data_IF_816056868587
#
_entry.id   IF_816056868587
#
_cell.length_a   1.000
_cell.length_b   1.000
_cell.length_c   1.000
_cell.angle_alpha   90.00
_cell.angle_beta   90.00
_cell.angle_gamma   90.00
#
_symmetry.space_group_name_H-M   'P 1'
#
loop_
_entity.id
_entity.type
_entity.pdbx_description
1 polymer ?
#
# COMPACT_ATOMS: atom_id res chain seq x y z
N UNK A 1 -28.80 22.52 14.21
CA UNK A 1 -29.24 21.84 13.24
C UNK A 1 -27.85 21.03 12.41
N UNK A 2 -28.32 19.73 12.64
CA UNK A 2 -27.27 18.88 11.77
C UNK A 2 -27.44 19.00 10.27
N UNK A 3 -26.44 19.73 9.26
CA UNK A 3 -26.31 20.21 7.99
C UNK A 3 -26.26 18.60 7.08
N UNK A 4 -27.17 18.29 6.05
CA UNK A 4 -26.93 17.33 6.07
C UNK A 4 -26.28 17.29 4.55
N UNK A 5 -25.29 16.98 3.75
CA UNK A 5 -25.34 16.68 2.37
C UNK A 5 -25.61 15.77 1.26
N UNK A 6 -27.20 15.65 1.01
CA UNK A 6 -27.44 14.76 0.22
C UNK A 6 -26.83 15.24 -1.50
N UNK A 7 -26.30 13.85 -1.96
CA UNK A 7 -25.92 14.79 -3.45
C UNK A 7 -25.34 13.01 -4.02
N UNK A 8 -26.28 13.25 -5.29
CA UNK A 8 -25.85 12.05 -6.26
C UNK A 8 -24.27 11.42 -6.19
N UNK A 9 -23.64 12.51 -6.74
CA UNK A 9 -22.59 12.26 -7.19
C UNK A 9 -21.39 13.93 -6.63
N UNK A 10 -19.87 13.39 -6.10
CA UNK A 10 -19.13 14.14 -5.32
C UNK A 10 -18.08 14.27 -6.86
N UNK A 11 -17.82 15.47 -7.31
CA UNK A 11 -16.79 16.08 -8.63
C UNK A 11 -16.62 16.95 -8.32
N UNK A 12 -14.63 16.70 -8.53
CA UNK A 12 -14.15 18.41 -8.26
C UNK A 12 -14.75 19.65 -8.82
N UNK A 13 -13.84 20.52 -8.59
CA UNK A 13 -14.22 21.65 -9.16
C UNK A 13 -14.66 22.10 -10.25
N UNK A 14 -14.15 21.37 -11.51
CA UNK A 14 -13.98 21.55 -12.53
C UNK A 14 -15.44 21.31 -13.19
N UNK A 15 -16.30 20.54 -12.45
CA UNK A 15 -17.93 20.74 -12.79
C UNK A 15 -18.05 18.96 -13.72
N UNK A 16 -17.51 19.23 -14.77
CA UNK A 16 -17.74 17.88 -16.07
C UNK A 16 -16.17 17.38 -16.30
N UNK A 17 -16.36 15.92 -16.19
CA UNK A 17 -15.22 15.31 -15.95
C UNK A 17 -13.75 15.64 -14.89
N UNK A 18 -14.38 16.12 -13.61
CA UNK A 18 -13.07 16.13 -13.08
C UNK A 18 -12.92 14.49 -12.29
N UNK A 19 -12.05 14.64 -12.05
CA UNK A 19 -11.38 13.21 -11.58
C UNK A 19 -11.00 12.93 -10.19
N UNK A 20 -10.66 14.62 -9.37
CA UNK A 20 -10.31 14.44 -8.06
C UNK A 20 -11.23 14.94 -7.12
N UNK A 21 -11.24 14.21 -5.86
CA UNK A 21 -11.54 14.69 -5.14
C UNK A 21 -10.50 15.14 -3.83
N UNK A 22 -10.76 16.27 -3.58
CA UNK A 22 -9.62 16.66 -2.72
C UNK A 22 -10.21 15.97 -1.38
N UNK A 23 -9.55 15.46 -0.03
CA UNK A 23 -10.16 15.02 1.18
C UNK A 23 -8.62 15.60 2.21
N UNK A 24 -9.42 16.26 2.75
CA UNK A 24 -7.87 16.93 3.61
C UNK A 24 -7.63 15.75 4.24
N UNK A 25 -5.83 15.82 4.52
CA UNK A 25 -4.91 14.92 5.37
C UNK A 25 -5.52 14.57 6.94
N UNK A 26 -6.45 15.70 7.08
CA UNK A 26 -7.35 15.85 9.08
C UNK A 26 -7.97 14.85 8.56
N UNK A 27 -8.85 14.46 8.02
CA UNK A 27 -10.12 14.44 7.43
C UNK A 27 -10.33 13.49 8.06
N UNK A 28 -11.52 12.68 9.25
CA UNK A 28 -11.58 11.89 9.87
C UNK A 28 -13.54 11.28 9.70
N UNK A 29 -13.03 9.67 9.26
CA UNK A 29 -14.36 8.85 9.18
C UNK A 29 -15.04 8.97 10.92
N UNK A 30 -16.22 8.74 11.39
CA UNK A 30 -17.28 8.72 12.47
C UNK A 30 -17.82 7.41 12.20
N UNK A 31 -17.99 6.64 12.86
CA UNK A 31 -18.95 5.25 13.08
C UNK A 31 -20.27 5.86 13.32
N UNK A 32 -21.13 5.11 12.61
CA UNK A 32 -22.69 5.65 12.36
C UNK A 32 -23.18 5.16 14.31
N UNK A 33 -23.76 6.08 14.79
CA UNK A 33 -23.84 5.76 16.48
C UNK A 33 -22.91 6.16 17.25
N UNK A 34 -21.90 6.17 16.78
CA UNK A 34 -20.49 6.51 17.26
C UNK A 34 -19.89 7.48 17.48
N UNK A 35 -19.24 8.38 18.89
CA UNK A 35 -18.18 9.17 18.97
C UNK A 35 -16.40 9.02 18.28
N UNK A 36 -16.41 7.64 18.01
CA UNK A 36 -15.15 7.44 17.54
C UNK A 36 -14.62 8.03 16.17
N UNK A 37 -13.01 8.23 15.82
CA UNK A 37 -12.90 8.99 14.85
C UNK A 37 -11.60 8.29 14.17
N UNK A 38 -11.79 8.10 13.12
CA UNK A 38 -10.24 7.28 12.82
C UNK A 38 -10.18 8.63 11.10
N UNK A 39 -8.41 8.46 11.39
CA UNK A 39 -8.34 9.21 9.96
C UNK A 39 -8.48 9.09 8.36
N UNK A 40 -9.70 9.76 8.01
CA UNK A 40 -10.03 8.54 6.49
C UNK A 40 -8.62 8.53 5.62
N UNK A 41 -7.66 9.78 5.10
CA UNK A 41 -6.85 9.46 4.49
C UNK A 41 -6.21 8.47 4.63
N UNK A 42 -5.34 7.85 6.03
CA UNK A 42 -4.57 7.11 6.42
C UNK A 42 -5.41 6.07 6.51
N UNK A 43 -6.40 5.73 6.71
CA UNK A 43 -7.44 4.30 6.08
C UNK A 43 -7.09 3.84 4.95
N UNK A 44 -6.99 4.69 3.75
CA UNK A 44 -7.18 3.52 2.51
C UNK A 44 -5.42 3.57 2.23
N UNK A 45 -5.37 2.82 1.65
CA UNK A 45 -4.23 1.99 1.17
C UNK A 45 -3.32 2.76 -0.24
N UNK A 46 -2.57 2.98 -0.38
CA UNK A 46 -1.75 4.24 -0.78
C UNK A 46 -0.89 3.14 -2.10
N UNK A 47 -0.57 2.10 -1.64
CA UNK A 47 -0.33 1.30 -2.79
C UNK A 47 -0.79 -0.20 -2.25
N UNK A 48 -0.38 -0.56 -3.52
CA UNK A 48 -0.72 -2.16 -3.68
C UNK A 48 0.11 -3.32 -4.82
N UNK A 49 0.44 -3.73 -4.70
CA UNK A 49 0.94 -5.22 -5.62
C UNK A 49 0.43 -5.99 -5.47
N UNK A 50 0.79 -7.26 -7.09
CA UNK A 50 0.55 -8.29 -7.15
C UNK A 50 2.10 -8.87 -8.00
N UNK A 51 3.05 -9.63 -7.53
CA UNK A 51 3.97 -9.67 -8.30
C UNK A 51 4.36 -11.16 -8.25
N UNK A 52 4.51 -11.70 -9.37
CA UNK A 52 5.18 -13.36 -9.65
C UNK A 52 6.51 -13.05 -8.65
N UNK A 53 6.72 -14.52 -8.80
CA UNK A 53 7.91 -15.35 -8.78
C UNK A 53 8.90 -15.06 -9.37
N UNK A 54 8.66 -14.28 -10.48
CA UNK A 54 9.53 -13.91 -11.66
C UNK A 54 9.63 -12.43 -11.01
N UNK A 55 9.66 -11.52 -10.24
CA UNK A 55 9.43 -10.00 -10.15
C UNK A 55 8.77 -9.68 -11.33
N UNK A 56 7.61 -10.11 -12.05
CA UNK A 56 6.61 -9.28 -12.76
C UNK A 56 5.38 -8.71 -12.04
N UNK A 57 5.11 -7.57 -12.01
CA UNK A 57 4.22 -6.72 -11.41
C UNK A 57 2.80 -7.43 -12.63
N UNK A 58 1.96 -8.08 -11.86
CA UNK A 58 0.55 -8.24 -12.80
C UNK A 58 -0.53 -7.10 -12.62
N UNK A 59 -0.41 -6.71 -11.18
CA UNK A 59 -1.39 -5.29 -11.12
C UNK A 59 -0.62 -4.64 -10.22
N UNK A 60 -1.37 -3.60 -10.07
CA UNK A 60 -0.87 -2.58 -9.26
C UNK A 60 -1.36 -0.98 -8.63
N UNK A 61 -1.05 -0.43 -8.09
CA UNK A 61 -2.10 0.58 -7.81
C UNK A 61 -0.27 1.44 -7.11
N UNK A 62 -0.07 2.64 -7.08
CA UNK A 62 1.38 3.81 -6.88
C UNK A 62 2.64 3.07 -6.90
N UNK A 63 2.52 1.82 -7.76
CA UNK A 63 3.98 1.32 -7.83
C UNK A 63 4.93 1.34 -9.25
N UNK A 64 5.77 1.64 -9.81
CA UNK A 64 6.34 2.21 -10.93
C UNK A 64 7.12 0.96 -11.30
N UNK A 65 7.54 0.08 -10.67
CA UNK A 65 8.52 -1.54 -10.72
C UNK A 65 9.18 -2.00 -9.99
N UNK A 66 9.15 -3.19 -10.16
CA UNK A 66 10.05 -4.53 -8.98
C UNK A 66 11.64 -4.91 -9.63
N UNK A 67 12.44 -5.05 -8.69
CA UNK A 67 13.87 -5.33 -9.17
C UNK A 67 13.99 -6.74 -8.70
N UNK A 68 14.46 -7.94 -8.98
CA UNK A 68 14.71 -8.65 -8.43
C UNK A 68 15.99 -9.05 -7.93
N UNK A 69 16.23 -8.71 -6.73
CA UNK A 69 18.05 -8.51 -6.07
C UNK A 69 18.93 -9.89 -5.80
N UNK A 70 17.73 -11.29 -6.27
CA UNK A 70 18.24 -12.62 -6.10
C UNK A 70 17.07 -13.56 -5.39
N UNK A 71 17.33 -14.40 -5.30
CA UNK A 71 16.45 -15.69 -4.41
C UNK A 71 15.79 -14.86 -3.07
N UNK A 72 14.60 -14.65 -3.20
CA UNK A 72 13.46 -14.25 -2.29
C UNK A 72 13.54 -12.79 -1.94
N UNK A 73 14.50 -12.32 -3.02
CA UNK A 73 15.11 -10.40 -2.92
C UNK A 73 14.48 -9.69 -3.34
N UNK A 74 12.95 -9.07 -3.43
CA UNK A 74 12.51 -7.98 -4.16
C UNK A 74 12.57 -6.45 -3.63
N UNK A 75 12.71 -5.44 -4.17
CA UNK A 75 12.55 -4.06 -4.58
C UNK A 75 11.85 -3.54 -4.97
N UNK A 76 10.47 -2.94 -4.33
CA UNK A 76 9.56 -2.21 -5.39
C UNK A 76 9.75 -0.91 -5.17
N UNK A 77 9.54 0.00 -6.31
CA UNK A 77 9.43 1.34 -6.27
C UNK A 77 8.29 2.12 -6.43
N UNK A 78 8.22 3.17 -6.02
CA UNK A 78 6.89 3.68 -5.87
C UNK A 78 6.91 5.08 -7.44
N UNK A 79 5.12 5.15 -7.89
CA UNK A 79 4.66 6.36 -8.61
C UNK A 79 4.79 7.18 -8.13
N UNK A 80 4.12 7.64 -6.71
CA UNK A 80 4.13 8.54 -5.95
C UNK A 80 4.83 8.19 -4.39
N UNK A 81 5.95 9.01 -3.85
CA UNK A 81 6.47 8.62 -3.06
C UNK A 81 5.55 8.62 -1.72
N UNK A 82 6.39 8.01 -0.60
CA UNK A 82 5.37 7.87 1.01
C UNK A 82 5.93 9.00 1.32
N UNK A 83 5.41 10.07 2.29
CA UNK A 83 6.01 11.43 3.00
C UNK A 83 7.24 10.93 4.13
N UNK A 84 7.54 9.66 4.15
CA UNK A 84 8.49 9.14 5.70
C UNK A 84 8.49 7.35 4.78
N UNK A 85 9.10 7.02 5.30
CA UNK A 85 9.86 5.35 5.49
C UNK A 85 9.20 4.74 6.46
N UNK A 86 8.18 5.60 7.30
CA UNK A 86 6.84 4.81 8.47
C UNK A 86 5.79 4.46 7.83
N UNK A 87 5.65 3.36 7.09
CA UNK A 87 4.31 2.90 6.77
C UNK A 87 4.55 1.30 6.97
N UNK A 88 3.07 0.88 6.77
CA UNK A 88 2.54 -0.54 7.13
C UNK A 88 2.48 -1.48 5.71
N UNK A 89 3.12 -2.25 6.15
CA UNK A 89 3.25 -3.58 4.73
C UNK A 89 2.63 -4.73 5.16
N UNK A 90 1.49 -4.78 5.18
CA UNK A 90 0.51 -6.04 5.01
C UNK A 90 0.91 -7.00 3.78
N UNK A 91 1.59 -8.22 4.47
CA UNK A 91 1.60 -8.94 3.00
C UNK A 91 1.38 -10.12 3.15
N UNK A 92 0.75 -11.00 1.65
CA UNK A 92 0.64 -12.07 1.77
C UNK A 92 1.27 -13.51 0.67
N UNK A 93 1.84 -14.02 0.94
CA UNK A 93 2.67 -14.99 -0.26
C UNK A 93 1.88 -15.98 -0.55
N UNK A 94 2.13 -16.41 -1.19
CA UNK A 94 1.79 -18.05 -2.32
C UNK A 94 2.22 -19.04 -2.28
N UNK A 95 1.88 -19.95 -1.50
CA UNK A 95 2.91 -21.13 -1.25
C UNK A 95 3.53 -20.63 0.20
N UNK A 96 4.07 -22.14 1.00
CA UNK A 96 4.38 -22.43 2.38
C UNK A 96 5.91 -21.34 2.69
N UNK A 97 5.92 -20.05 2.29
CA UNK A 97 7.04 -18.88 2.67
C UNK A 97 6.55 -17.97 3.62
N UNK A 98 7.78 -17.33 4.08
CA UNK A 98 7.77 -16.72 5.37
C UNK A 98 8.48 -15.07 4.93
N UNK A 99 8.12 -14.33 5.73
CA UNK A 99 7.96 -12.86 5.06
C UNK A 99 8.68 -11.96 6.33
N UNK A 100 10.21 -11.41 5.62
CA UNK A 100 11.01 -11.02 6.86
C UNK A 100 11.10 -9.72 5.86
N UNK A 101 10.83 -8.63 6.59
CA UNK A 101 10.85 -7.04 6.26
C UNK A 101 12.26 -6.60 7.21
N UNK A 102 13.22 -5.67 6.24
CA UNK A 102 14.23 -5.38 6.37
C UNK A 102 13.99 -3.97 7.05
N UNK A 103 13.61 -3.24 7.93
CA UNK A 103 12.86 -1.53 8.29
C UNK A 103 13.94 -0.83 7.65
N UNK A 104 15.06 -1.10 7.68
CA UNK A 104 16.74 -0.43 6.99
C UNK A 104 16.53 -0.38 6.06
N UNK A 105 15.56 -0.66 5.00
CA UNK A 105 15.68 -0.99 3.54
C UNK A 105 14.27 -0.31 2.97
N UNK A 106 13.19 0.19 3.88
CA UNK A 106 12.67 1.03 3.78
C UNK A 106 12.75 2.26 3.39
N UNK A 107 12.07 3.08 2.49
CA UNK A 107 12.94 4.23 2.10
C UNK A 107 11.31 5.02 1.41
N UNK A 108 11.29 6.36 1.69
CA UNK A 108 9.67 6.69 1.10
C UNK A 108 9.49 6.68 -0.64
N UNK A 109 10.55 6.51 -1.35
CA UNK A 109 10.31 5.85 -2.67
C UNK A 109 10.36 4.34 -2.75
N UNK A 110 10.65 3.73 -1.84
CA UNK A 110 10.49 2.13 -2.44
C UNK A 110 10.66 1.21 -1.05
N UNK A 111 10.33 -0.08 -1.39
CA UNK A 111 10.37 -0.78 -0.19
C UNK A 111 11.09 -2.37 -0.36
N UNK A 112 11.36 -3.02 0.65
CA UNK A 112 12.07 -4.35 0.04
C UNK A 112 11.24 -4.97 0.67
N UNK A 113 11.15 -6.78 0.51
CA UNK A 113 10.50 -7.99 0.64
C UNK A 113 11.55 -9.09 0.42
N UNK A 114 11.91 -9.37 1.82
CA UNK A 114 12.65 -10.97 1.55
C UNK A 114 11.48 -12.13 1.85
N UNK A 115 11.95 -12.90 1.11
CA UNK A 115 10.72 -14.20 1.39
C UNK A 115 11.57 -15.53 1.45
N UNK A 116 11.08 -16.13 2.24
CA UNK A 116 12.08 -17.37 2.95
C UNK A 116 11.20 -18.77 2.98
N UNK A 117 11.28 -19.66 2.79
CA UNK A 117 10.59 -21.01 3.00
C UNK A 117 10.77 -21.44 4.19
N UNK A 118 9.47 -22.08 4.73
CA UNK A 118 9.38 -22.77 5.90
C UNK A 118 9.81 -23.65 6.44
N UNK A 119 11.22 -23.93 6.12
CA UNK A 119 11.56 -25.01 6.51
C UNK A 119 12.70 -25.13 7.98
N UNK A 120 13.11 -26.13 8.41
CA UNK A 120 13.73 -26.28 9.94
C UNK A 120 14.85 -25.36 9.83
N UNK A 121 15.28 -24.68 8.59
CA UNK A 121 16.07 -23.79 8.05
C UNK A 121 15.78 -22.80 7.44
N UNK A 122 15.80 -20.83 7.25
CA UNK A 122 14.92 -20.48 6.83
C UNK A 122 16.14 -20.23 5.38
N UNK A 123 15.33 -20.34 3.98
CA UNK A 123 15.87 -20.34 3.08
C UNK A 123 15.08 -19.46 2.04
N UNK A 124 16.61 -18.54 1.47
CA UNK A 124 15.84 -17.57 0.76
C UNK A 124 14.66 -18.58 -0.17
N UNK A 125 13.65 -18.05 -0.93
CA UNK A 125 12.94 -18.11 -1.76
C UNK A 125 11.93 -17.54 -2.68
N UNK A 126 12.33 -17.65 -3.80
CA UNK A 126 11.01 -16.94 -4.73
C UNK A 126 9.49 -17.28 -4.71
N UNK A 127 8.74 -16.53 -4.50
CA UNK A 127 7.41 -16.91 -4.49
C UNK A 127 6.53 -15.62 -5.14
N UNK A 128 5.44 -15.78 -5.10
CA UNK A 128 4.35 -14.75 -6.13
C UNK A 128 3.81 -13.97 -4.33
N UNK A 129 3.92 -12.82 -4.50
CA UNK A 129 3.65 -11.96 -3.32
C UNK A 129 2.72 -10.95 -3.71
N UNK A 130 1.87 -10.45 -2.37
CA UNK A 130 0.64 -9.00 -2.56
C UNK A 130 0.97 -8.80 -1.22
N UNK A 131 1.29 -7.67 -2.14
CA UNK A 131 1.51 -6.55 -0.93
C UNK A 131 0.48 -5.05 -0.76
N UNK A 132 0.15 -4.80 0.66
CA UNK A 132 -0.61 -3.55 0.46
C UNK A 132 -0.04 -2.59 1.55
N UNK A 133 0.09 -0.98 1.27
CA UNK A 133 0.68 0.06 1.76
C UNK A 133 0.13 0.90 2.27
N UNK A 134 -0.11 1.14 3.98
CA UNK A 134 -1.26 2.02 4.35
C UNK A 134 0.21 3.30 5.49
N UNK A 135 -0.24 4.67 4.89
CA UNK A 135 0.68 5.44 5.58
C UNK A 135 0.00 6.56 4.74
N UNK A 136 1.51 7.90 4.72
CA UNK A 136 0.90 8.89 4.50
C UNK A 136 1.59 9.32 2.67
N UNK A 137 1.20 10.12 1.89
CA UNK A 137 1.69 10.27 0.38
C UNK A 137 2.47 11.02 1.03
N UNK A 138 3.37 11.91 0.33
CA UNK A 138 4.69 12.60 -0.18
C UNK A 138 3.24 14.23 -0.74
#
# INVERSE_FOLDING_TARGET
MTSQLNVDTIVDKAGSGGTNVKVGNTSTYVADGGSATQNLVQGIAKAWGDCTHEAVITDSLNLSGVVDNGTGDYTYSFTNNMSAANYSIPVNVGYASLISFDNAEQASSSYNLRLFTRADSLTAADATNHSTLHGDLA
#
